data_IF_358848404226
#
_entry.id   IF_358848404226
#
_cell.length_a   1.000
_cell.length_b   1.000
_cell.length_c   1.000
_cell.angle_alpha   90.00
_cell.angle_beta   90.00
_cell.angle_gamma   90.00
#
_symmetry.space_group_name_H-M   'P 1'
#
loop_
_entity.id
_entity.type
_entity.pdbx_description
1 polymer ?
#
# COMPACT_ATOMS: atom_id res chain seq x y z
N UNK A 1 -2.31 18.22 -4.42
CA UNK A 1 -2.39 16.77 -3.72
C UNK A 1 -2.38 16.10 -4.92
N UNK A 2 -1.57 14.84 -4.72
CA UNK A 2 -1.11 13.55 -5.66
C UNK A 2 -1.59 12.45 -4.83
N UNK A 3 -2.25 11.90 -6.14
CA UNK A 3 -2.65 10.43 -5.68
C UNK A 3 -2.62 9.26 -6.95
N UNK A 4 -1.97 8.43 -6.29
CA UNK A 4 -1.56 7.32 -7.09
C UNK A 4 -2.64 6.15 -7.07
N UNK A 5 -3.38 5.01 -7.99
CA UNK A 5 -4.43 4.67 -7.51
C UNK A 5 -3.90 3.05 -8.25
N UNK A 6 -4.07 2.14 -7.81
CA UNK A 6 -3.89 0.53 -8.93
C UNK A 6 -5.27 -0.40 -8.04
N UNK A 7 -5.08 -1.30 -8.96
CA UNK A 7 -6.03 -1.98 -8.89
C UNK A 7 -5.63 -3.74 -8.49
N UNK A 8 -3.98 -3.76 -8.54
CA UNK A 8 -3.35 -4.79 -8.34
C UNK A 8 -2.32 -4.65 -7.25
N UNK A 9 -2.28 -5.81 -6.10
CA UNK A 9 -1.31 -5.26 -5.03
C UNK A 9 -0.24 -5.24 -5.45
N UNK A 10 0.41 -6.12 -6.73
CA UNK A 10 1.80 -6.35 -6.62
C UNK A 10 2.54 -4.71 -7.36
N UNK A 11 1.65 -4.08 -8.09
CA UNK A 11 1.94 -2.47 -8.66
C UNK A 11 2.11 -1.86 -7.29
N UNK A 12 1.29 -1.46 -6.21
CA UNK A 12 1.55 -1.15 -4.75
C UNK A 12 2.83 -1.42 -4.45
N UNK A 13 3.40 -2.59 -4.34
CA UNK A 13 4.42 -2.90 -3.28
C UNK A 13 5.68 -2.26 -4.10
N UNK A 14 5.51 -2.41 -5.89
CA UNK A 14 7.27 -1.73 -6.46
C UNK A 14 6.98 -0.19 -6.48
N UNK A 15 5.33 0.18 -6.39
CA UNK A 15 5.97 1.55 -6.00
C UNK A 15 6.13 2.17 -4.75
N UNK A 16 5.71 1.08 -3.37
CA UNK A 16 6.59 1.38 -2.22
C UNK A 16 7.90 1.15 -2.45
N UNK A 17 7.98 -0.26 -2.77
CA UNK A 17 9.81 -0.42 -3.26
C UNK A 17 10.15 -0.08 -3.53
N UNK A 18 10.28 1.16 -4.70
CA UNK A 18 10.77 1.68 -5.61
C UNK A 18 11.04 3.15 -4.77
N UNK A 19 10.81 3.72 -3.60
CA UNK A 19 10.35 4.75 -3.20
C UNK A 19 10.03 6.21 -4.05
N UNK A 20 9.38 5.48 -5.03
CA UNK A 20 9.07 6.82 -6.16
C UNK A 20 7.85 7.36 -5.42
N UNK A 21 7.22 7.73 -4.10
CA UNK A 21 6.43 8.01 -3.47
C UNK A 21 6.57 8.31 -1.74
N UNK A 22 6.93 9.35 -1.48
CA UNK A 22 6.73 9.40 0.10
C UNK A 22 4.92 9.42 0.28
N UNK A 23 4.73 8.30 0.59
CA UNK A 23 2.77 8.60 0.67
C UNK A 23 2.65 9.14 2.14
N UNK A 24 1.72 9.93 2.27
CA UNK A 24 0.91 10.80 3.51
C UNK A 24 -0.10 9.89 4.23
N UNK A 25 -0.59 9.02 3.47
CA UNK A 25 -1.63 8.11 3.34
C UNK A 25 -1.62 6.69 2.67
N UNK A 26 -2.29 5.42 2.96
CA UNK A 26 -2.29 4.77 2.38
C UNK A 26 -3.76 4.56 2.87
N UNK A 27 -4.60 3.67 1.79
CA UNK A 27 -5.82 3.18 1.35
C UNK A 27 -6.07 1.92 0.66
N UNK A 28 -6.12 0.86 1.30
CA UNK A 28 -6.00 -0.47 0.62
C UNK A 28 -7.53 -1.46 1.58
N UNK A 29 -8.24 -2.45 0.48
CA UNK A 29 -8.67 -3.69 0.79
C UNK A 29 -8.03 -4.77 1.82
N UNK A 30 -8.74 -5.19 2.55
CA UNK A 30 -7.79 -6.31 3.76
C UNK A 30 -7.72 -7.21 1.99
N UNK A 31 -9.11 -7.86 1.70
CA UNK A 31 -9.01 -8.93 0.77
C UNK A 31 -8.84 -8.06 -1.02
N UNK A 32 -8.23 -8.84 -1.03
CA UNK A 32 -7.84 -8.59 -2.61
C UNK A 32 -7.43 -9.94 -3.25
N UNK A 33 -7.65 -10.22 -4.42
CA UNK A 33 -7.29 -11.16 -5.84
C UNK A 33 -5.53 -11.11 -5.33
N UNK A 34 -5.01 -12.42 -4.98
CA UNK A 34 -3.40 -12.74 -5.05
C UNK A 34 -2.36 -12.40 -4.11
N UNK A 35 -3.17 -11.04 -3.30
CA UNK A 35 -2.54 -10.64 -2.42
C UNK A 35 -3.04 -10.02 -1.56
N UNK A 36 -3.11 -10.37 -0.05
CA UNK A 36 -3.89 -9.35 0.61
C UNK A 36 -3.18 -8.19 1.19
N UNK A 37 -4.34 -7.30 1.81
CA UNK A 37 -3.88 -6.32 2.19
C UNK A 37 -2.40 -6.15 4.07
N UNK A 38 -2.55 -6.97 4.34
CA UNK A 38 -1.48 -7.55 5.22
C UNK A 38 -0.19 -7.70 4.95
N UNK A 39 0.20 -7.89 3.24
CA UNK A 39 1.22 -7.70 2.57
C UNK A 39 1.88 -6.58 2.59
N UNK A 40 0.77 -5.45 1.93
CA UNK A 40 0.63 -3.97 1.89
C UNK A 40 1.75 -3.45 3.42
N UNK A 41 1.01 -3.60 4.44
CA UNK A 41 1.15 -3.61 5.79
C UNK A 41 2.67 -3.66 5.95
N UNK A 42 3.25 -4.79 6.00
CA UNK A 42 4.28 -5.46 6.26
C UNK A 42 5.43 -4.57 5.05
N UNK A 43 5.23 -4.20 4.06
CA UNK A 43 6.47 -4.01 3.03
C UNK A 43 6.47 -2.32 3.55
N UNK A 44 5.01 -1.51 3.83
CA UNK A 44 5.12 -0.27 4.24
C UNK A 44 5.73 -0.09 5.53
N UNK A 45 5.68 -1.04 6.56
CA UNK A 45 6.65 -1.11 8.02
C UNK A 45 7.65 -0.99 7.71
N UNK A 46 8.71 -2.04 6.21
CA UNK A 46 9.88 -2.16 5.82
C UNK A 46 10.11 -0.75 5.42
N UNK A 47 9.71 -0.17 4.46
CA UNK A 47 10.39 0.70 3.75
C UNK A 47 9.64 2.22 4.09
N UNK A 48 8.68 2.08 4.55
CA UNK A 48 8.08 3.87 4.70
C UNK A 48 7.21 3.98 6.81
N UNK A 49 8.00 3.11 7.57
CA UNK A 49 7.66 2.98 9.11
C UNK A 49 6.11 4.26 9.42
N UNK A 50 6.50 5.44 8.87
CA UNK A 50 5.97 6.47 9.28
C UNK A 50 4.49 6.47 8.63
N UNK A 51 4.22 5.38 7.62
CA UNK A 51 2.77 5.98 7.04
C UNK A 51 1.86 5.14 7.69
N UNK A 52 1.10 6.04 7.86
CA UNK A 52 -0.62 5.56 8.05
C UNK A 52 -0.73 4.31 6.92
N UNK A 53 -1.78 3.35 7.44
CA UNK A 53 -2.23 2.54 6.43
C UNK A 53 -3.95 2.35 6.83
N UNK A 54 -4.74 2.80 6.10
CA UNK A 54 -6.34 2.18 6.82
C UNK A 54 -6.55 0.66 6.03
N UNK A 55 -7.06 0.11 6.59
CA UNK A 55 -7.70 -1.40 5.54
C UNK A 55 -8.76 -1.38 5.92
N UNK A 56 -9.76 -1.70 4.88
CA UNK A 56 -11.10 -1.38 4.52
C UNK A 56 -11.02 -2.87 4.35
N UNK A 57 -12.82 -3.44 4.41
CA UNK A 57 -13.24 -4.31 4.32
C UNK A 57 -14.88 -4.61 3.55
N UNK A 58 -15.01 -5.43 2.73
CA UNK A 58 -16.49 -5.30 2.08
C UNK A 58 -16.98 -6.09 2.66
#
# INVERSE_FOLDING_TARGET
MNVITTTVGQEALKTIDSGAGKFDLVLSDVVMPWMGGEILVRVLGKHQPDVPIVLMTG
#
